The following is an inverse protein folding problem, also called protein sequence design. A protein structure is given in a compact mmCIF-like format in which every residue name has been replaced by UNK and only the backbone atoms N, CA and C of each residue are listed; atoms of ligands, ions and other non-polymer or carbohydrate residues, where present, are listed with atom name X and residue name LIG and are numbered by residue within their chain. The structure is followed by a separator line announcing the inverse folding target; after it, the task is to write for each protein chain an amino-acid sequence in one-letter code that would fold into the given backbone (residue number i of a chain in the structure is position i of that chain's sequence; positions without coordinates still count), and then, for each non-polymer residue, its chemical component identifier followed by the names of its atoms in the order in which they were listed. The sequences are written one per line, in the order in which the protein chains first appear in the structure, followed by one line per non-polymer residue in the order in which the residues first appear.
data_IF_099978078542
#
_entry.id   IF_099978078542
#
_cell.length_a   1.000
_cell.length_b   1.000
_cell.length_c   1.000
_cell.angle_alpha   90.00
_cell.angle_beta   90.00
_cell.angle_gamma   90.00
#
_symmetry.space_group_name_H-M   'P 1'
#
loop_
_entity.id
_entity.type
_entity.pdbx_description
1 polymer ?
#
# COMPACT_ATOMS: atom_id res chain seq x y z
N UNK A 1 -27.80 -4.62 -2.32
CA UNK A 1 -27.06 -5.05 -1.53
C UNK A 1 -27.65 -5.54 -0.29
N UNK A 2 -26.85 -7.07 -0.06
CA UNK A 2 -26.92 -7.78 0.39
C UNK A 2 -25.90 -8.27 1.63
N UNK A 3 -25.76 -7.32 2.71
CA UNK A 3 -24.21 -7.72 3.12
C UNK A 3 -24.72 -8.90 4.60
N UNK A 4 -25.74 -9.21 5.04
CA UNK A 4 -25.55 -10.16 5.69
C UNK A 4 -25.13 -11.19 5.55
N UNK A 5 -24.99 -11.94 4.29
CA UNK A 5 -24.70 -13.09 3.94
C UNK A 5 -23.27 -13.27 3.94
N UNK A 6 -22.56 -12.20 4.11
CA UNK A 6 -21.30 -12.15 3.82
C UNK A 6 -20.56 -12.44 5.32
N UNK A 7 -20.93 -12.16 6.52
CA UNK A 7 -20.68 -12.27 7.78
C UNK A 7 -19.41 -13.60 8.09
N UNK A 8 -19.62 -14.56 7.33
CA UNK A 8 -18.86 -16.22 7.69
C UNK A 8 -17.51 -15.64 7.14
N UNK A 9 -17.43 -14.90 6.47
CA UNK A 9 -15.72 -14.02 5.48
C UNK A 9 -15.45 -13.12 6.14
N UNK A 10 -16.13 -12.33 6.82
CA UNK A 10 -15.62 -11.34 7.82
C UNK A 10 -15.11 -11.79 8.74
N UNK A 11 -15.64 -12.90 9.57
CA UNK A 11 -15.50 -13.59 10.94
C UNK A 11 -14.02 -14.41 10.35
N UNK A 12 -14.21 -14.82 9.65
CA UNK A 12 -12.96 -15.80 9.16
C UNK A 12 -11.31 -14.74 8.71
N UNK A 13 -11.61 -13.92 8.97
CA UNK A 13 -10.60 -12.47 8.47
C UNK A 13 -10.54 -11.76 9.89
N UNK A 14 -11.07 -11.81 10.90
CA UNK A 14 -11.15 -10.79 12.04
C UNK A 14 -10.28 -11.59 12.92
N UNK A 15 -10.77 -13.19 12.81
CA UNK A 15 -9.90 -13.82 14.11
C UNK A 15 -9.84 -13.13 14.89
N UNK A 16 -9.75 -12.94 15.95
CA UNK A 16 -9.70 -11.85 17.66
C UNK A 16 -9.89 -12.66 18.79
N UNK A 17 -11.04 -13.98 18.61
CA UNK A 17 -11.75 -14.24 20.17
C UNK A 17 -11.93 -15.85 19.48
N UNK A 18 -12.94 -16.66 19.52
CA UNK A 18 -13.32 -17.48 19.14
C UNK A 18 -14.17 -17.63 18.15
N UNK A 19 -14.47 -18.79 16.98
CA UNK A 19 -15.11 -18.60 16.13
C UNK A 19 -16.73 -17.86 16.14
N UNK A 20 -17.16 -18.69 17.20
CA UNK A 20 -18.40 -18.00 18.22
C UNK A 20 -18.35 -16.60 17.97
N UNK A 21 -17.27 -16.29 18.47
CA UNK A 21 -17.98 -14.76 19.16
C UNK A 21 -17.44 -13.84 17.95
N UNK A 22 -16.53 -14.09 17.04
CA UNK A 22 -15.69 -13.69 15.88
C UNK A 22 -17.31 -13.20 14.92
N UNK A 23 -18.32 -14.83 14.90
CA UNK A 23 -19.55 -14.60 13.84
C UNK A 23 -20.19 -13.33 14.84
N UNK A 24 -20.45 -13.23 15.38
CA UNK A 24 -21.49 -12.92 15.83
C UNK A 24 -21.05 -11.28 15.80
N UNK A 25 -19.63 -10.85 16.15
CA UNK A 25 -19.41 -9.61 16.05
C UNK A 25 -19.41 -9.17 14.42
N UNK A 26 -18.96 -9.92 13.95
CA UNK A 26 -19.03 -10.04 12.21
C UNK A 26 -20.29 -9.27 11.61
N UNK A 27 -21.17 -10.07 12.17
CA UNK A 27 -23.26 -10.39 12.06
C UNK A 27 -23.40 -8.79 12.87
N UNK A 28 -23.03 -8.48 13.59
CA UNK A 28 -23.77 -7.46 14.26
C UNK A 28 -22.99 -6.05 13.72
N UNK A 29 -21.84 -6.14 13.34
CA UNK A 29 -20.92 -5.12 12.68
C UNK A 29 -21.53 -4.75 10.98
N UNK A 30 -21.78 -5.87 10.46
CA UNK A 30 -22.15 -5.75 9.28
C UNK A 30 -23.72 -4.99 9.43
N UNK A 31 -24.50 -5.25 9.80
CA UNK A 31 -25.79 -4.74 10.21
C UNK A 31 -26.13 -3.55 10.41
N UNK A 32 -25.43 -3.09 11.72
CA UNK A 32 -25.13 -2.14 12.14
C UNK A 32 -24.20 -1.02 10.80
N UNK A 33 -23.76 -1.43 9.87
CA UNK A 33 -23.01 -0.43 8.57
C UNK A 33 -23.97 -0.54 7.60
N UNK A 34 -24.63 -1.75 7.18
CA UNK A 34 -25.73 -1.85 5.91
C UNK A 34 -26.25 -0.55 5.84
N UNK A 35 -27.33 -0.52 7.60
CA UNK A 35 -28.14 0.31 8.12
C UNK A 35 -27.41 2.14 7.36
N UNK A 36 -26.60 2.44 7.93
CA UNK A 36 -25.81 3.34 7.70
C UNK A 36 -25.57 3.49 6.17
N UNK A 37 -24.84 2.96 6.15
CA UNK A 37 -24.93 2.82 4.30
C UNK A 37 -26.05 2.96 3.29
N UNK A 38 -26.67 2.73 3.65
CA UNK A 38 -28.32 2.40 2.88
C UNK A 38 -28.22 4.10 3.36
N UNK A 39 -28.73 4.81 4.49
CA UNK A 39 -29.05 6.16 4.85
C UNK A 39 -28.40 7.14 4.21
N UNK A 40 -26.90 6.76 4.42
CA UNK A 40 -26.09 7.52 3.58
C UNK A 40 -25.97 7.86 2.16
N UNK A 41 -26.55 6.41 1.48
CA UNK A 41 -26.36 6.15 -0.59
C UNK A 41 -27.64 7.04 -1.07
N UNK A 42 -28.54 7.22 -0.04
CA UNK A 42 -29.72 8.46 -0.40
C UNK A 42 -29.59 9.44 -0.51
N UNK A 43 -28.53 10.13 0.20
CA UNK A 43 -28.29 11.39 0.61
C UNK A 43 -27.02 11.35 -0.60
N UNK A 44 -27.15 11.48 -2.09
CA UNK A 44 -25.71 11.30 -3.20
C UNK A 44 -25.38 12.23 -2.72
N UNK A 45 -25.25 13.85 -2.55
CA UNK A 45 -24.65 14.74 -2.15
C UNK A 45 -23.46 14.21 -1.05
N UNK A 46 -24.22 14.19 -0.08
CA UNK A 46 -23.35 13.95 1.06
C UNK A 46 -22.58 12.27 0.91
N UNK A 47 -23.30 11.41 0.08
CA UNK A 47 -22.37 10.20 -0.09
C UNK A 47 -21.00 10.62 -0.74
N UNK A 48 -21.11 11.30 -1.90
CA UNK A 48 -20.10 11.85 -2.88
C UNK A 48 -19.15 12.61 -1.81
N UNK A 49 -18.89 13.49 -1.40
CA UNK A 49 -18.59 14.74 -0.90
C UNK A 49 -17.69 14.35 0.59
N UNK A 50 -18.35 13.65 1.47
CA UNK A 50 -18.74 13.71 2.85
C UNK A 50 -19.36 11.90 3.41
N UNK A 51 -18.92 10.87 3.06
CA UNK A 51 -19.22 9.93 2.67
C UNK A 51 -19.27 9.65 4.56
N UNK A 52 -20.50 8.73 4.94
CA UNK A 52 -20.98 8.58 6.95
C UNK A 52 -19.64 7.52 7.21
N UNK A 53 -19.12 6.79 6.12
CA UNK A 53 -17.52 6.18 6.50
C UNK A 53 -16.61 6.75 6.39
N UNK A 54 -15.59 7.45 6.79
CA UNK A 54 -14.28 8.35 7.25
C UNK A 54 -13.51 7.12 5.72
N UNK A 55 -13.36 7.90 5.00
CA UNK A 55 -12.42 7.35 3.55
C UNK A 55 -13.10 6.02 3.22
N UNK A 56 -14.25 6.43 3.38
CA UNK A 56 -15.00 4.51 2.53
C UNK A 56 -14.12 3.40 3.57
N UNK A 57 -13.55 3.38 4.63
CA UNK A 57 -13.30 2.37 5.33
C UNK A 57 -13.64 1.55 5.26
N UNK A 58 -15.16 1.17 5.28
CA UNK A 58 -15.72 0.01 5.31
C UNK A 58 -16.46 -0.63 3.92
N UNK A 59 -16.12 0.33 2.80
CA UNK A 59 -16.03 -0.26 1.58
C UNK A 59 -14.67 -1.01 1.24
N UNK A 60 -13.69 -0.69 1.82
CA UNK A 60 -12.83 -1.16 2.13
C UNK A 60 -12.26 -2.60 2.62
N UNK A 61 -13.06 -2.25 3.93
CA UNK A 61 -13.21 -3.84 4.36
C UNK A 61 -13.98 -5.15 3.55
N UNK A 62 -15.00 -4.50 2.97
CA UNK A 62 -16.10 -5.20 2.15
C UNK A 62 -15.30 -5.82 1.29
N UNK A 63 -14.46 -5.27 0.27
CA UNK A 63 -13.81 -5.60 -0.75
C UNK A 63 -12.74 -6.46 -0.21
N UNK A 64 -11.95 -6.21 1.13
CA UNK A 64 -11.20 -7.08 1.50
C UNK A 64 -11.65 -8.86 1.91
N UNK A 65 -12.97 -8.91 2.13
CA UNK A 65 -13.63 -9.84 2.72
C UNK A 65 -13.87 -11.36 0.87
N UNK A 66 -14.04 -9.60 0.05
CA UNK A 66 -14.58 -10.63 -1.35
C UNK A 66 -15.69 -10.66 -1.60
N UNK A 67 -16.67 -9.49 -0.84
CA UNK A 67 -17.34 -8.80 -1.53
C UNK A 67 -17.98 -8.92 -3.29
N UNK A 68 -18.89 -9.24 -3.68
CA UNK A 68 -18.96 -9.05 -4.98
C UNK A 68 -19.47 -7.90 -5.52
N UNK A 69 -19.24 -7.12 -6.70
CA UNK A 69 -19.67 -5.67 -6.50
C UNK A 69 -20.78 -5.69 -6.65
N UNK A 70 -21.66 -6.26 -6.60
CA UNK A 70 -23.20 -6.74 -7.02
C UNK A 70 -24.15 -6.15 -5.54
N UNK A 71 -22.80 -6.61 -4.91
CA UNK A 71 -23.24 -6.40 -3.57
C UNK A 71 -22.89 -5.40 -2.59
N UNK A 72 -21.57 -4.70 -3.16
CA UNK A 72 -20.95 -3.34 -2.63
C UNK A 72 -22.35 -2.41 -2.58
N UNK A 73 -21.96 -1.59 -2.10
CA UNK A 73 -22.99 0.18 -2.38
C UNK A 73 -22.81 0.49 -3.04
N UNK A 74 -23.84 0.81 -4.20
CA UNK A 74 -23.53 1.06 -5.53
C UNK A 74 -23.13 2.31 -5.98
N UNK A 75 -23.42 3.30 -5.02
CA UNK A 75 -23.31 4.53 -5.85
C UNK A 75 -22.37 5.02 -5.02
N UNK A 76 -21.71 4.50 -3.57
CA UNK A 76 -20.54 4.47 -3.13
C UNK A 76 -19.30 4.27 -3.86
N UNK A 77 -19.29 2.55 -4.31
CA UNK A 77 -18.85 1.81 -4.99
C UNK A 77 -18.17 3.17 -6.05
N UNK A 78 -19.31 3.20 -7.35
CA UNK A 78 -18.97 3.91 -8.05
C UNK A 78 -18.30 5.46 -8.17
N UNK A 79 -18.83 6.49 -6.82
CA UNK A 79 -17.96 7.74 -6.63
C UNK A 79 -16.59 7.07 -6.17
N UNK A 80 -15.79 5.58 -5.83
CA UNK A 80 -15.16 5.61 -4.90
C UNK A 80 -13.90 5.13 -6.66
N UNK A 81 -14.72 4.30 -7.27
CA UNK A 81 -13.87 4.45 -8.76
C UNK A 81 -13.34 5.64 -9.66
N UNK A 82 -14.56 6.32 -9.74
CA UNK A 82 -14.16 7.62 -10.34
C UNK A 82 -13.09 8.75 -9.41
N UNK A 83 -13.39 8.49 -8.16
CA UNK A 83 -12.30 9.25 -7.50
C UNK A 83 -10.93 8.83 -7.58
N UNK A 84 -10.86 7.63 -8.00
CA UNK A 84 -9.60 6.96 -8.06
C UNK A 84 -9.07 7.02 -9.37
N UNK A 85 -9.89 7.10 -10.72
CA UNK A 85 -9.65 7.49 -12.22
C UNK A 85 -9.10 8.84 -12.25
N UNK A 86 -10.08 9.79 -11.68
CA UNK A 86 -9.65 11.49 -11.60
C UNK A 86 -8.12 11.89 -11.02
N UNK A 87 -7.87 10.60 -9.68
CA UNK A 87 -6.34 10.76 -9.53
C UNK A 87 -5.26 10.48 -9.84
N UNK A 88 -5.74 9.03 -10.54
CA UNK A 88 -4.41 8.64 -11.22
C UNK A 88 -4.66 8.75 -12.63
N UNK A 89 -5.33 9.38 -13.38
CA UNK A 89 -5.25 9.46 -14.92
C UNK A 89 -5.21 10.93 -14.90
N UNK A 90 -6.03 11.27 -13.90
CA UNK A 90 -6.07 13.30 -14.35
C UNK A 90 -5.42 14.14 -13.26
N UNK A 91 -4.63 13.31 -11.85
CA UNK A 91 -3.63 13.79 -11.00
C UNK A 91 -4.77 15.16 -10.22
N UNK A 92 -6.05 14.55 -9.87
CA UNK A 92 -7.31 15.61 -8.99
C UNK A 92 -7.61 14.89 -8.16
N UNK A 93 -8.29 15.87 -7.36
CA UNK A 93 -8.95 15.41 -5.93
C UNK A 93 -8.25 14.71 -5.07
N UNK A 94 -8.43 14.36 -4.10
CA UNK A 94 -7.91 13.90 -3.11
C UNK A 94 -6.75 13.07 -2.68
N UNK A 95 -5.13 12.92 -2.26
CA UNK A 95 -4.71 11.74 -1.84
C UNK A 95 -5.40 10.31 -1.66
N UNK A 96 -5.53 9.55 -2.58
CA UNK A 96 -5.64 8.28 -2.79
C UNK A 96 -5.36 7.27 -1.78
N UNK A 97 -4.85 6.94 -0.30
CA UNK A 97 -3.86 6.55 0.01
C UNK A 97 -4.68 4.86 0.76
N UNK A 98 -4.05 3.58 0.56
CA UNK A 98 -4.40 2.69 1.19
C UNK A 98 -6.26 2.08 0.51
N UNK A 99 -6.15 2.31 -0.82
CA UNK A 99 -7.76 1.88 -1.47
C UNK A 99 -7.77 1.26 -2.23
N UNK A 100 -8.81 0.01 -1.45
CA UNK A 100 -8.49 -1.23 -2.57
C UNK A 100 -9.73 -1.18 -3.64
N UNK A 101 -9.33 -1.98 -4.04
CA UNK A 101 -10.81 -3.08 -5.27
C UNK A 101 -10.20 -3.84 -6.24
N UNK A 102 -11.46 -4.51 -6.68
CA UNK A 102 -11.12 -5.55 -7.72
C UNK A 102 -10.18 -4.91 -8.14
N UNK A 103 -8.86 -6.05 -8.98
CA UNK A 103 -8.02 -5.63 -9.78
C UNK A 103 -8.87 -5.38 -11.35
N UNK A 104 -10.10 -5.64 -11.86
CA UNK A 104 -9.97 -6.52 -13.05
C UNK A 104 -11.05 -4.59 -12.92
N UNK A 105 -11.51 -3.91 -11.81
CA UNK A 105 -12.91 -2.77 -11.93
C UNK A 105 -11.18 -1.60 -11.84
N UNK A 106 -10.18 -1.90 -10.86
CA UNK A 106 -8.87 -0.96 -11.11
C UNK A 106 -8.52 -0.98 -12.77
N UNK A 107 -8.63 -1.82 -13.17
CA UNK A 107 -7.47 -2.24 -14.84
C UNK A 107 -8.90 -1.33 -15.64
N UNK A 108 -10.16 -1.70 -15.57
CA UNK A 108 -11.30 -0.68 -16.39
C UNK A 108 -11.25 0.47 -16.20
N UNK A 109 -11.36 0.76 -14.47
CA UNK A 109 -11.49 2.64 -14.78
C UNK A 109 -10.41 3.11 -14.72
N UNK A 110 -9.09 2.65 -15.21
CA UNK A 110 -7.87 3.10 -15.94
C UNK A 110 -7.85 3.21 -17.31
N UNK A 111 -8.91 2.93 -18.05
CA UNK A 111 -9.13 2.25 -19.66
C UNK A 111 -8.02 1.38 -19.84
N UNK A 112 -7.19 0.24 -19.28
CA UNK A 112 -6.38 -0.42 -19.75
C UNK A 112 -7.08 -1.91 -19.41
N UNK A 113 -6.95 -3.37 -20.40
CA UNK A 113 -7.48 -4.57 -20.05
C UNK A 113 -6.49 -5.42 -19.53
N UNK A 114 -5.84 -5.19 -19.44
CA UNK A 114 -4.73 -6.37 -18.77
C UNK A 114 -3.20 -5.79 -17.69
N UNK A 115 -2.99 -6.61 -16.71
CA UNK A 115 -2.00 -5.72 -16.30
C UNK A 115 -0.52 -5.55 -16.92
N UNK A 116 -0.75 -6.56 -17.83
CA UNK A 116 0.34 -5.91 -19.44
C UNK A 116 -0.06 -4.95 -19.97
N UNK A 117 -1.01 -4.61 -20.31
CA UNK A 117 -1.38 -3.38 -20.83
C UNK A 117 -1.70 -2.37 -19.57
N UNK A 118 -1.72 -2.32 -18.70
CA UNK A 118 -1.27 -1.42 -17.52
C UNK A 118 0.18 -0.55 -17.33
N UNK A 119 1.13 -1.83 -17.20
CA UNK A 119 2.67 -1.48 -17.29
C UNK A 119 3.23 -1.07 -18.37
N UNK A 120 2.59 -1.35 -19.67
CA UNK A 120 3.51 -0.65 -21.39
C UNK A 120 2.36 0.56 -21.33
N UNK A 121 1.59 0.66 -20.76
CA UNK A 121 0.61 2.31 -20.76
C UNK A 121 1.49 2.84 -20.24
N UNK A 122 1.31 2.77 -18.60
CA UNK A 122 1.87 3.58 -17.81
C UNK A 122 3.97 3.80 -17.67
N UNK A 123 4.19 2.73 -18.13
CA UNK A 123 5.59 3.08 -18.60
C UNK A 123 6.01 3.96 -19.21
N UNK A 124 4.88 4.51 -20.53
CA UNK A 124 5.33 5.55 -21.20
C UNK A 124 4.61 7.24 -20.92
N UNK A 125 3.53 6.94 -19.83
CA UNK A 125 3.03 7.96 -19.58
C UNK A 125 3.75 8.31 -18.73
N UNK A 126 4.18 7.89 -17.44
CA UNK A 126 4.89 8.08 -16.26
C UNK A 126 6.23 8.87 -16.55
N UNK A 127 6.62 9.58 -15.79
CA UNK A 127 8.15 10.13 -16.50
C UNK A 127 9.56 9.22 -15.55
N UNK A 128 8.88 8.39 -14.47
CA UNK A 128 9.25 7.21 -13.81
C UNK A 128 8.44 6.24 -13.74
N UNK A 129 8.85 5.22 -14.18
CA UNK A 129 8.09 4.16 -13.81
C UNK A 129 8.93 2.60 -13.47
N UNK A 130 8.54 2.04 -12.45
CA UNK A 130 9.43 0.73 -12.09
C UNK A 130 8.17 -0.73 -11.35
N UNK A 131 8.55 -1.81 -11.59
CA UNK A 131 7.70 -2.53 -10.91
C UNK A 131 8.29 -3.94 -10.79
N UNK A 132 8.05 -4.76 -9.84
CA UNK A 132 8.74 -5.77 -9.51
C UNK A 132 7.50 -6.77 -9.53
N UNK A 133 7.97 -7.94 -9.44
CA UNK A 133 6.96 -9.39 -9.17
C UNK A 133 7.62 -10.10 -8.54
N UNK A 134 7.01 -10.65 -7.39
CA UNK A 134 7.63 -12.26 -6.94
C UNK A 134 6.57 -12.82 -6.37
N UNK A 135 5.96 -14.36 -6.30
CA UNK A 135 5.33 -14.89 -6.32
C UNK A 135 3.84 -14.36 -6.81
N UNK A 136 2.90 -14.14 -6.23
CA UNK A 136 1.48 -13.54 -6.62
C UNK A 136 1.03 -11.73 -6.58
N UNK A 137 2.29 -11.33 -5.76
CA UNK A 137 2.27 -9.92 -5.64
C UNK A 137 2.92 -9.59 -6.77
N UNK A 138 2.25 -8.56 -7.64
CA UNK A 138 2.78 -7.34 -8.23
C UNK A 138 3.26 -5.95 -7.66
N UNK A 139 4.35 -5.38 -7.42
CA UNK A 139 4.34 -3.63 -6.82
C UNK A 139 4.49 -2.82 -8.41
N UNK A 140 3.93 -1.85 -8.67
CA UNK A 140 4.28 -1.22 -9.79
C UNK A 140 4.45 0.52 -8.97
N UNK A 141 5.36 1.60 -9.52
CA UNK A 141 5.67 2.59 -8.89
C UNK A 141 5.91 3.62 -10.36
N UNK A 142 5.53 4.52 -10.02
CA UNK A 142 5.25 5.57 -10.65
C UNK A 142 4.63 7.21 -10.64
N UNK A 143 5.49 8.46 -10.85
CA UNK A 143 5.31 9.29 -10.52
C UNK A 143 5.30 9.67 -8.73
N UNK A 144 4.04 9.78 -8.15
CA UNK A 144 4.00 9.85 -6.90
C UNK A 144 2.73 8.55 -6.47
N UNK A 145 2.68 7.50 -7.05
CA UNK A 145 1.36 6.24 -7.09
C UNK A 145 2.35 5.06 -6.96
N UNK A 146 1.82 4.40 -5.82
CA UNK A 146 2.10 3.28 -5.73
C UNK A 146 1.32 2.30 -5.77
N UNK A 147 1.54 1.25 -6.52
CA UNK A 147 0.26 0.45 -6.93
C UNK A 147 0.75 -1.65 -6.11
N UNK A 148 -0.24 -1.93 -5.46
CA UNK A 148 0.16 -3.38 -5.16
C UNK A 148 -1.03 -4.43 -5.49
N UNK A 149 -0.43 -5.25 -6.61
CA UNK A 149 -1.52 -5.93 -6.97
C UNK A 149 -0.80 -7.73 -6.36
N UNK A 150 -2.29 -7.98 -5.59
CA UNK A 150 -2.20 -9.29 -5.11
C UNK A 150 -3.17 -10.24 -5.44
N UNK A 151 -2.72 -10.74 -6.73
CA UNK A 151 -2.99 -12.35 -7.43
C UNK A 151 -4.05 -13.13 -6.77
N UNK A 152 -3.64 -13.72 -5.73
CA UNK A 152 -4.10 -14.83 -5.24
C UNK A 152 -5.29 -13.62 -4.44
N UNK A 153 -5.28 -12.73 -4.21
CA UNK A 153 -6.48 -12.07 -3.51
C UNK A 153 -7.69 -11.73 -4.29
N UNK A 154 -7.15 -11.23 -5.87
CA UNK A 154 -7.82 -10.26 -6.77
C UNK A 154 -8.09 -8.73 -6.65
N UNK A 155 -7.14 -8.11 -5.46
CA UNK A 155 -7.57 -7.08 -5.29
C UNK A 155 -5.98 -6.10 -5.16
N UNK A 156 -6.19 -4.74 -6.00
CA UNK A 156 -5.12 -3.88 -6.11
C UNK A 156 -5.47 -2.85 -5.04
N UNK A 157 -4.24 -2.39 -4.25
CA UNK A 157 -4.39 -1.56 -3.57
C UNK A 157 -3.51 -0.68 -3.69
N UNK A 158 -4.43 0.96 -3.86
CA UNK A 158 -3.48 2.38 -4.16
C UNK A 158 -2.78 2.79 -2.93
N UNK A 159 -1.53 3.24 -3.46
CA UNK A 159 -1.13 4.22 -2.46
C UNK A 159 -0.86 3.41 -1.37
N UNK A 160 -0.52 1.92 -0.97
CA UNK A 160 -0.60 0.96 0.13
C UNK A 160 0.61 1.56 1.28
N UNK A 161 0.11 2.71 1.81
CA UNK A 161 1.36 3.48 2.51
C UNK A 161 1.41 2.81 3.86
N UNK A 162 -0.17 2.04 4.22
CA UNK A 162 -0.19 1.44 5.55
C UNK A 162 -0.14 0.24 5.45
N UNK A 163 0.46 -0.68 4.59
CA UNK A 163 0.74 -2.37 4.64
C UNK A 163 1.68 -2.49 5.04
N UNK A 164 1.32 -3.52 6.35
CA UNK A 164 2.95 -4.26 7.09
C UNK A 164 3.60 -5.01 6.15
N UNK A 165 4.82 -4.60 6.39
CA UNK A 165 5.72 -5.49 6.28
C UNK A 165 6.01 -6.81 6.85
N UNK A 166 5.35 -7.74 7.13
CA UNK A 166 5.37 -9.32 7.65
C UNK A 166 6.44 -10.41 7.67
N UNK A 167 7.02 -9.99 6.18
CA UNK A 167 8.27 -11.49 6.00
C UNK A 167 9.00 -10.58 5.35
N UNK A 168 10.58 -11.22 5.38
CA UNK A 168 11.49 -11.00 4.17
C UNK A 168 11.18 -10.40 3.19
N UNK A 169 10.65 -11.76 2.41
CA UNK A 169 10.02 -11.50 0.91
C UNK A 169 9.02 -10.55 0.81
N UNK A 170 8.14 -9.65 1.18
CA UNK A 170 7.26 -8.52 1.23
C UNK A 170 8.54 -7.52 1.30
N UNK A 171 9.50 -7.75 2.04
CA UNK A 171 10.31 -6.77 2.77
C UNK A 171 11.16 -6.40 1.60
N UNK A 172 11.80 -7.34 1.02
CA UNK A 172 13.20 -7.33 -0.12
C UNK A 172 11.97 -7.03 -1.66
N UNK A 173 10.63 -7.10 -1.82
CA UNK A 173 9.75 -7.14 -3.13
C UNK A 173 9.87 -5.41 -2.93
N UNK A 174 9.55 -4.51 -1.85
CA UNK A 174 9.41 -3.30 -1.46
C UNK A 174 10.95 -2.64 -1.59
N UNK A 175 11.51 -3.28 -0.90
CA UNK A 175 12.97 -2.65 -1.39
C UNK A 175 13.62 -2.38 -3.08
N UNK A 176 13.71 -3.77 -3.32
CA UNK A 176 13.94 -3.48 -4.79
C UNK A 176 13.01 -2.62 -5.85
N UNK A 177 11.90 -2.60 -5.44
CA UNK A 177 11.02 -1.73 -6.10
C UNK A 177 11.42 -0.20 -6.33
N UNK A 178 11.52 0.19 -5.02
CA UNK A 178 12.22 1.91 -4.43
C UNK A 178 13.37 1.51 -4.85
N UNK A 179 14.89 0.40 -4.77
CA UNK A 179 15.89 0.64 -5.74
C UNK A 179 15.56 0.99 -6.99
N UNK A 180 14.88 0.10 -7.49
CA UNK A 180 15.30 0.10 -9.44
C UNK A 180 14.10 2.29 -9.17
N UNK A 181 13.56 2.61 -8.59
CA UNK A 181 12.14 3.73 -8.78
C UNK A 181 13.46 4.87 -8.31
N UNK A 182 14.21 5.08 -7.36
CA UNK A 182 14.39 5.86 -6.70
C UNK A 182 16.31 5.70 -7.72
N UNK A 183 16.62 4.86 -8.40
CA UNK A 183 18.11 4.34 -9.01
C UNK A 183 19.22 4.26 -7.92
N UNK A 184 18.61 3.95 -6.86
CA UNK A 184 19.86 3.43 -5.90
C UNK A 184 20.27 2.16 -6.15
N UNK A 185 21.37 1.73 -5.90
CA UNK A 185 22.05 0.70 -5.87
C UNK A 185 21.57 -0.11 -4.46
N UNK A 186 21.36 -1.36 -4.14
CA UNK A 186 21.11 -1.67 -3.00
C UNK A 186 21.41 -2.97 -3.03
N UNK A 187 21.63 -3.87 -1.82
CA UNK A 187 21.40 -5.19 -1.09
C UNK A 187 20.60 -5.59 -0.36
N UNK A 188 19.78 -6.55 0.08
CA UNK A 188 18.77 -7.00 0.69
C UNK A 188 19.55 -7.95 1.37
N UNK A 189 19.69 -8.59 2.75
CA UNK A 189 20.35 -9.67 4.10
C UNK A 189 18.95 -9.96 4.77
N UNK A 190 18.59 -11.50 4.58
CA UNK A 190 18.21 -11.94 5.48
C UNK A 190 19.17 -12.83 6.94
N UNK A 191 19.46 -11.72 7.75
CA UNK A 191 20.06 -12.30 9.13
C UNK A 191 19.96 -12.90 9.71
N UNK A 192 18.83 -12.91 10.41
CA UNK A 192 17.66 -14.11 10.80
C UNK A 192 16.22 -14.28 10.93
N UNK A 193 15.63 -14.46 11.17
CA UNK A 193 13.94 -14.66 10.81
C UNK A 193 12.92 -13.47 10.66
N UNK A 194 13.49 -12.54 12.03
CA UNK A 194 12.99 -11.50 12.57
C UNK A 194 14.64 -10.41 12.57
N UNK A 195 15.35 -10.39 11.94
CA UNK A 195 16.55 -9.49 11.46
C UNK A 195 16.75 -9.42 10.27
N UNK A 196 16.67 -8.33 9.23
CA UNK A 196 16.89 -7.93 8.04
C UNK A 196 17.48 -7.14 7.86
N UNK A 197 18.99 -6.81 6.90
CA UNK A 197 19.78 -5.60 6.51
C UNK A 197 19.33 -5.18 5.15
N UNK A 198 19.07 -3.60 4.92
CA UNK A 198 18.77 -3.15 3.71
C UNK A 198 20.37 -2.05 3.57
N UNK A 199 21.19 -2.26 2.83
CA UNK A 199 22.06 -2.07 2.58
C UNK A 199 22.11 -0.98 1.54
N UNK A 200 22.10 0.54 1.01
CA UNK A 200 21.85 1.22 0.40
C UNK A 200 23.71 1.81 0.10
N UNK A 201 23.92 1.78 -1.54
CA UNK A 201 25.17 2.02 -1.57
C UNK A 201 25.51 3.76 -2.27
N UNK A 202 26.28 4.42 -2.34
CA UNK A 202 26.23 5.69 -2.57
C UNK A 202 27.66 6.06 -3.53
N UNK A 203 27.73 7.92 -3.96
CA UNK A 203 28.77 7.96 -3.89
C UNK A 203 28.52 9.66 -3.51
N UNK A 204 29.71 10.17 -3.15
CA UNK A 204 29.95 11.68 -3.52
C UNK A 204 28.87 12.41 -2.12
N UNK A 205 28.73 11.68 -1.18
CA UNK A 205 27.77 11.80 -0.16
C UNK A 205 28.49 12.73 1.16
N UNK A 206 27.33 14.13 1.65
CA UNK A 206 28.31 14.80 2.66
C UNK A 206 27.95 13.95 3.77
N UNK A 207 28.86 13.22 4.87
CA UNK A 207 28.65 12.78 6.45
C UNK A 207 27.23 13.76 6.91
N UNK A 208 27.31 15.15 6.99
CA UNK A 208 26.20 16.16 7.53
C UNK A 208 24.82 16.10 6.99
N UNK A 209 24.62 15.45 6.04
CA UNK A 209 23.24 15.04 5.62
C UNK A 209 22.80 13.72 6.10
N UNK A 210 24.19 12.63 6.07
CA UNK A 210 23.79 11.33 6.33
C UNK A 210 23.10 11.40 8.30
N UNK A 211 24.02 12.26 8.82
CA UNK A 211 23.60 12.45 10.43
C UNK A 211 21.91 13.25 10.13
N UNK A 212 21.64 13.68 9.24
CA UNK A 212 20.50 14.16 9.69
C UNK A 212 19.39 13.42 8.86
N UNK A 213 19.20 12.29 8.07
CA UNK A 213 18.60 11.08 8.21
C UNK A 213 18.66 10.65 9.32
N UNK A 214 19.67 9.87 10.13
CA UNK A 214 19.37 9.27 11.36
C UNK A 214 18.88 9.81 12.44
N UNK A 215 18.40 11.14 12.16
CA UNK A 215 17.95 12.30 13.48
C UNK A 215 16.70 12.55 13.33
N UNK A 216 15.96 11.77 11.77
CA UNK A 216 14.60 12.46 11.35
C UNK A 216 13.59 11.21 11.85
N UNK A 217 12.41 12.01 11.89
CA UNK A 217 11.12 10.78 12.15
C UNK A 217 11.25 9.21 11.48
N UNK A 218 12.07 9.21 10.37
CA UNK A 218 11.78 7.91 9.69
C UNK A 218 12.68 6.91 10.33
N UNK A 219 14.06 7.40 11.26
CA UNK A 219 14.66 6.81 11.25
C UNK A 219 14.14 6.12 12.62
N UNK A 220 13.16 6.83 13.05
CA UNK A 220 12.82 6.11 14.52
C UNK A 220 11.41 4.51 14.04
N UNK A 221 11.53 4.73 12.44
CA UNK A 221 10.91 2.71 12.41
C UNK A 221 11.94 2.09 11.96
N UNK A 222 13.43 2.34 12.14
CA UNK A 222 14.30 1.16 12.13
C UNK A 222 14.98 1.02 13.40
N UNK A 223 15.47 -0.06 13.40
CA UNK A 223 16.23 -0.57 15.09
C UNK A 223 18.04 0.34 14.57
N UNK A 224 18.34 0.11 13.80
CA UNK A 224 19.33 1.38 13.57
C UNK A 224 19.29 1.51 12.00
N UNK A 225 20.11 3.09 11.81
CA UNK A 225 21.10 3.35 10.29
C UNK A 225 22.23 3.52 10.84
N UNK A 226 23.21 3.19 9.93
CA UNK A 226 24.27 3.49 10.16
C UNK A 226 25.22 3.75 8.70
N UNK A 227 26.37 4.17 8.81
CA UNK A 227 27.33 4.56 7.04
C UNK A 227 28.14 4.24 7.95
N UNK A 228 28.83 3.27 6.66
CA UNK A 228 30.63 3.10 6.83
C UNK A 228 31.05 3.53 5.20
N UNK A 229 31.92 4.55 5.41
CA UNK A 229 32.79 4.83 4.23
C UNK A 229 33.85 3.53 3.78
N UNK A 230 33.42 3.58 2.44
CA UNK A 230 34.43 2.46 1.61
C UNK A 230 35.33 3.37 0.59
N UNK A 231 36.10 3.17 0.24
CA UNK A 231 37.38 4.10 -0.67
C UNK A 231 36.46 5.02 -1.82
N UNK A 232 35.62 5.07 -2.21
CA UNK A 232 34.98 6.08 -3.08
C UNK A 232 33.59 6.20 -3.34
N UNK A 233 33.14 5.18 -1.99
CA UNK A 233 31.57 5.09 -1.69
C UNK A 233 31.20 4.87 -0.32
N UNK A 234 29.97 6.03 -0.20
CA UNK A 234 29.52 5.88 1.22
C UNK A 234 28.28 4.44 1.11
N UNK A 235 28.59 3.41 1.95
CA UNK A 235 27.04 2.34 2.10
C UNK A 235 26.38 2.77 3.32
N UNK A 236 25.15 2.94 3.02
CA UNK A 236 24.23 3.32 4.42
C UNK A 236 23.38 1.83 4.56
N UNK A 237 23.48 1.47 6.08
CA UNK A 237 23.36 0.48 6.27
C UNK A 237 22.00 0.53 7.38
N UNK A 238 20.83 0.08 7.07
CA UNK A 238 20.03 0.34 7.91
C UNK A 238 18.90 -1.08 7.99
N UNK A 239 18.87 -1.34 9.59
CA UNK A 239 18.23 -2.56 10.32
C UNK A 239 16.84 -2.10 10.66
N UNK A 240 16.38 -3.71 10.27
CA UNK A 240 14.94 -3.80 10.69
C UNK A 240 14.59 -5.25 11.48
N UNK A 241 13.96 -5.13 12.48
CA UNK A 241 13.76 -5.87 13.50
C UNK A 241 11.96 -6.08 13.69
N UNK A 242 11.98 -7.01 13.27
CA UNK A 242 10.46 -7.41 13.28
C UNK A 242 9.51 -7.05 13.92
N UNK A 243 9.90 -7.85 15.32
CA UNK A 243 9.34 -7.91 16.69
C UNK A 243 9.25 -6.97 17.71
N UNK A 244 10.05 -5.53 16.71
CA UNK A 244 10.11 -3.99 17.48
C UNK A 244 8.64 -3.60 17.93
N UNK A 245 8.67 -2.61 18.83
CA UNK A 245 7.34 -1.82 18.96
C UNK A 245 6.53 -1.21 18.22
N UNK A 246 7.43 -0.82 16.94
CA UNK A 246 6.73 -0.03 16.38
C UNK A 246 7.10 -1.01 14.67
N UNK A 247 5.25 -1.70 14.12
CA UNK A 247 4.97 -2.23 12.95
C UNK A 247 6.06 -1.44 11.50
N UNK A 248 6.97 -2.17 10.95
CA UNK A 248 7.19 -1.40 9.79
C UNK A 248 6.21 -1.04 8.09
N UNK A 249 5.81 -0.45 8.01
CA UNK A 249 5.09 -0.13 6.85
C UNK A 249 5.79 0.49 5.74
N UNK A 250 4.95 0.09 4.53
CA UNK A 250 5.41 0.54 3.21
C UNK A 250 5.91 1.75 3.19
N UNK A 251 5.33 2.86 3.80
CA UNK A 251 5.63 4.46 3.61
C UNK A 251 7.30 4.69 4.30
N UNK A 252 7.12 3.59 5.23
CA UNK A 252 8.49 3.97 6.20
C UNK A 252 9.84 3.75 5.18
N UNK A 253 9.70 2.50 4.28
CA UNK A 253 10.51 2.62 3.20
C UNK A 253 10.78 3.40 1.87
N UNK A 254 9.42 3.90 1.74
CA UNK A 254 9.65 4.93 0.22
C UNK A 254 10.05 6.09 1.00
N UNK A 255 9.90 6.69 2.12
CA UNK A 255 10.13 8.11 2.69
C UNK A 255 11.73 7.39 2.74
N UNK A 256 12.37 6.34 3.26
CA UNK A 256 13.71 6.05 3.61
C UNK A 256 14.34 6.91 2.18
N UNK A 257 13.97 5.91 0.91
CA UNK A 257 14.29 5.75 -0.08
C UNK A 257 14.37 7.30 -0.82
N UNK A 258 13.42 8.05 -0.19
CA UNK A 258 13.17 9.50 -0.89
C UNK A 258 13.75 10.19 -0.32
N UNK A 259 14.48 10.28 0.89
CA UNK A 259 15.44 10.69 1.51
C UNK A 259 17.01 10.87 0.97
N UNK A 260 16.75 9.38 0.91
CA UNK A 260 18.31 9.04 0.42
C UNK A 260 18.71 9.35 -1.00
N UNK A 261 17.71 9.37 -1.39
CA UNK A 261 17.50 9.30 -3.23
C UNK A 261 18.11 11.03 -3.35
N UNK A 262 17.58 12.19 -2.62
CA UNK A 262 17.75 13.79 -2.38
C UNK A 262 19.18 13.79 -1.89
N UNK A 263 20.12 13.10 -1.88
CA UNK A 263 21.53 13.60 -1.18
C UNK A 263 22.23 12.79 -2.46
N UNK A 264 21.59 12.20 -3.60
CA UNK A 264 22.29 12.31 -4.89
C UNK A 264 21.96 13.90 -5.76
N UNK A 265 24.11 14.15 -5.71
CA UNK A 265 23.59 15.67 -6.14
C UNK A 265 23.53 15.45 -7.80
#
# INVERSE_FOLDING_TARGET
MELIKHNNQFSQRINLLDQISDTQLAKEFIEMHEAKCTECQEDRLRCATRPACKDRNFLNTMIEIGVEPEDLPSFCYSQHLEQIRRYVLERKGRKMNDRRLPIKDLLSTLGVSSIRHFSTKFKKEWSNFSQVQENDVLLAAGDTLLFRFDFHRGIATVNPTKDRILSFDVFKLYCNLFSAYFELESTIRDLTSNWWLLSITMQDIDTAELRAIQKSEVADSFEAIYHKEMDDKTQIDVEVIRDSSKPLEAEHLQELFLKISKLKK
#
